data_IF_794614417240
#
_entry.id   IF_794614417240
#
_cell.length_a   1.000
_cell.length_b   1.000
_cell.length_c   1.000
_cell.angle_alpha   90.00
_cell.angle_beta   90.00
_cell.angle_gamma   90.00
#
_symmetry.space_group_name_H-M   'P 1'
#
loop_
_entity.id
_entity.type
_entity.pdbx_description
1 polymer ?
#
# COMPACT_ATOMS: atom_id res chain seq x y z
N UNK A 1 19.31 22.17 0.77
CA UNK A 1 20.76 20.25 0.79
C UNK A 1 20.54 19.48 -0.25
N UNK A 2 21.58 18.99 -0.91
CA UNK A 2 20.80 17.74 -2.07
C UNK A 2 20.15 16.46 -1.62
N UNK A 3 19.19 16.35 -2.48
CA UNK A 3 18.29 15.23 -2.30
C UNK A 3 18.41 14.11 -1.48
N UNK A 4 19.15 13.68 -0.91
CA UNK A 4 19.66 12.17 -0.65
C UNK A 4 18.71 12.27 1.01
N UNK A 5 17.49 12.16 -0.13
CA UNK A 5 15.96 11.21 0.86
C UNK A 5 16.71 9.80 1.15
N UNK A 6 16.70 9.54 2.07
CA UNK A 6 17.42 8.02 1.75
C UNK A 6 15.98 6.98 2.08
N UNK A 7 15.74 6.01 1.18
CA UNK A 7 14.59 5.23 0.85
C UNK A 7 14.31 4.93 2.17
N UNK A 8 13.42 4.58 2.41
CA UNK A 8 13.03 4.42 3.99
C UNK A 8 12.56 2.93 4.13
N UNK A 9 13.71 2.22 4.20
CA UNK A 9 14.09 0.93 4.72
C UNK A 9 12.39 0.24 5.23
N UNK A 10 11.99 1.04 6.21
CA UNK A 10 10.41 0.55 6.64
C UNK A 10 9.10 0.72 5.62
N UNK A 11 9.66 1.50 4.50
CA UNK A 11 8.50 2.02 3.91
C UNK A 11 8.41 0.66 3.01
N UNK A 12 9.52 0.02 2.82
CA UNK A 12 9.87 -0.69 1.73
C UNK A 12 9.45 -2.40 2.59
N UNK A 13 9.40 -2.08 3.95
CA UNK A 13 9.56 -3.67 4.53
C UNK A 13 7.78 -3.35 4.94
N UNK A 14 7.22 -2.53 4.43
CA UNK A 14 5.42 -2.20 4.76
C UNK A 14 5.04 -2.56 3.74
N UNK A 15 5.36 -2.14 2.51
CA UNK A 15 5.03 -2.57 1.01
C UNK A 15 5.07 -4.43 0.98
N UNK A 16 6.01 -5.19 1.78
CA UNK A 16 6.47 -6.45 1.41
C UNK A 16 5.44 -6.96 2.23
N UNK A 17 5.24 -6.22 3.04
CA UNK A 17 4.22 -7.20 4.28
C UNK A 17 2.91 -6.98 3.69
N UNK A 18 2.37 -5.76 2.74
CA UNK A 18 1.02 -5.61 1.99
C UNK A 18 1.29 -6.97 1.04
N UNK A 19 2.33 -7.01 0.37
CA UNK A 19 2.52 -7.70 -0.86
C UNK A 19 1.86 -9.01 -0.76
N UNK A 20 2.58 -9.55 0.19
CA UNK A 20 2.51 -10.84 0.87
C UNK A 20 1.05 -11.78 1.64
N UNK A 21 0.63 -10.16 2.42
CA UNK A 21 -0.95 -10.88 2.64
C UNK A 21 -1.83 -10.60 1.07
N UNK A 22 -1.28 -9.84 0.44
CA UNK A 22 -2.18 -9.99 -0.79
C UNK A 22 -2.16 -11.08 -1.55
N UNK A 23 -0.67 -12.10 -1.42
CA UNK A 23 -0.53 -13.40 -2.29
C UNK A 23 -1.17 -14.23 -1.41
N UNK A 24 -1.11 -14.04 -0.48
CA UNK A 24 -1.71 -14.88 0.67
C UNK A 24 -3.22 -15.04 0.70
N UNK A 25 -3.83 -14.05 0.51
CA UNK A 25 -5.65 -13.49 0.54
C UNK A 25 -6.05 -14.38 -1.39
N UNK A 26 -5.16 -13.94 -2.27
CA UNK A 26 -5.02 -14.47 -3.24
C UNK A 26 -4.90 -16.22 -3.55
N UNK A 27 -4.04 -16.96 -2.92
CA UNK A 27 -4.04 -18.22 -2.64
C UNK A 27 -5.42 -19.00 -1.78
N UNK A 28 -5.67 -18.34 -0.75
CA UNK A 28 -6.29 -18.98 0.02
C UNK A 28 -7.78 -19.00 0.16
N UNK A 29 -8.56 -18.75 -0.93
CA UNK A 29 -9.58 -18.66 -1.38
C UNK A 29 -10.57 -17.10 -1.31
N UNK A 30 -9.56 -16.70 -1.11
CA UNK A 30 -10.09 -14.81 -0.57
C UNK A 30 -10.46 -14.35 -1.17
N UNK A 31 -11.68 -13.79 -1.14
CA UNK A 31 -12.06 -12.91 -1.95
C UNK A 31 -11.27 -11.70 -2.81
N UNK A 32 -11.71 -11.57 -3.82
CA UNK A 32 -10.66 -10.91 -5.08
C UNK A 32 -10.76 -8.99 -4.43
N UNK A 33 -12.06 -8.97 -3.55
CA UNK A 33 -11.53 -7.94 -2.75
C UNK A 33 -10.48 -7.67 -1.87
N UNK A 34 -10.25 -8.56 -0.98
CA UNK A 34 -9.45 -8.49 -0.04
C UNK A 34 -7.79 -8.69 -0.82
N UNK A 35 -7.66 -9.38 -1.85
CA UNK A 35 -6.38 -9.38 -2.56
C UNK A 35 -6.40 -7.80 -3.11
N UNK A 36 -7.05 -7.53 -3.36
CA UNK A 36 -7.35 -5.96 -4.17
C UNK A 36 -7.01 -5.23 -3.42
N UNK A 37 -7.44 -4.90 -2.04
CA UNK A 37 -7.41 -4.67 -1.08
C UNK A 37 -5.64 -4.53 -0.30
N UNK A 38 -5.17 -5.41 -0.27
CA UNK A 38 -3.85 -5.66 0.08
C UNK A 38 -2.74 -5.32 -0.98
N UNK A 39 -3.32 -5.08 -2.15
CA UNK A 39 -2.49 -4.94 -3.40
C UNK A 39 -2.17 -3.59 -3.49
N UNK A 40 -3.98 -2.97 -2.91
CA UNK A 40 -3.84 -1.68 -3.08
C UNK A 40 -2.92 -0.32 -2.27
N UNK A 41 -2.95 -1.11 -1.05
CA UNK A 41 -2.06 -0.71 -0.06
C UNK A 41 -0.37 -0.57 -0.17
N UNK A 42 0.07 -2.02 -0.28
CA UNK A 42 1.45 -2.54 -1.00
C UNK A 42 1.67 -1.68 -1.77
N UNK A 43 0.78 -1.41 -3.19
CA UNK A 43 1.37 -0.21 -4.09
C UNK A 43 1.56 0.86 -3.78
N UNK A 44 0.86 1.25 -2.52
CA UNK A 44 0.53 2.65 -2.52
C UNK A 44 1.97 2.91 -1.40
N UNK A 45 2.02 2.34 -0.75
CA UNK A 45 3.40 2.39 0.24
C UNK A 45 4.78 2.27 -0.48
N UNK A 46 4.52 1.25 -1.63
CA UNK A 46 5.90 1.59 -2.25
C UNK A 46 6.32 2.39 -2.97
N UNK A 47 4.75 3.17 -3.97
CA UNK A 47 4.88 4.32 -4.55
C UNK A 47 5.24 5.78 -3.87
N UNK A 48 5.02 5.36 -2.38
CA UNK A 48 5.21 6.30 -1.45
C UNK A 48 6.35 6.86 -0.89
N UNK A 49 7.18 5.66 -0.71
CA UNK A 49 8.62 5.28 -0.79
C UNK A 49 9.83 5.24 -1.53
N UNK A 50 9.23 4.88 -3.35
CA UNK A 50 10.34 4.86 -4.17
C UNK A 50 11.20 6.20 -3.83
N UNK A 51 12.34 6.01 -4.08
CA UNK A 51 13.48 6.98 -4.03
C UNK A 51 13.24 8.30 -5.23
N UNK A 52 13.03 9.44 -5.01
CA UNK A 52 12.58 10.52 -5.59
C UNK A 52 13.34 11.07 -6.56
N UNK A 53 13.60 10.31 -7.24
CA UNK A 53 14.54 10.00 -9.04
C UNK A 53 13.85 10.76 -10.09
N UNK A 54 12.63 10.79 -9.69
CA UNK A 54 11.04 11.30 -10.60
C UNK A 54 10.91 12.26 -9.89
N UNK A 55 11.55 13.55 -9.84
CA UNK A 55 10.44 14.69 -8.95
C UNK A 55 9.27 14.83 -9.08
N UNK A 56 8.29 13.91 -9.17
CA UNK A 56 6.89 14.42 -9.66
C UNK A 56 5.74 14.10 -7.93
N UNK A 57 5.91 15.34 -7.76
CA UNK A 57 4.77 15.81 -6.90
C UNK A 57 3.53 14.84 -6.65
N UNK A 58 2.94 14.78 -7.89
CA UNK A 58 1.69 13.89 -8.35
C UNK A 58 1.63 12.43 -8.03
N UNK A 59 3.04 11.62 -7.95
CA UNK A 59 3.18 10.54 -7.94
C UNK A 59 2.88 10.25 -6.34
N UNK A 60 3.41 11.27 -5.28
CA UNK A 60 2.65 11.25 -3.82
C UNK A 60 1.68 11.29 -3.59
N UNK A 61 0.55 12.11 -4.07
CA UNK A 61 -0.62 12.30 -4.17
C UNK A 61 -1.38 11.08 -4.44
N UNK A 62 -0.99 10.32 -5.44
CA UNK A 62 -1.36 9.22 -6.57
C UNK A 62 -1.51 7.94 -5.34
N UNK A 63 -0.02 8.00 -4.64
CA UNK A 63 0.48 7.29 -3.43
C UNK A 63 -0.91 7.38 -2.25
N UNK A 64 -1.04 8.51 -2.11
CA UNK A 64 -2.01 9.21 -1.10
C UNK A 64 -3.69 9.03 -1.14
N UNK A 65 -4.22 8.90 -2.35
CA UNK A 65 -5.25 8.38 -3.06
C UNK A 65 -5.47 6.83 -2.82
N UNK A 66 -4.51 6.12 -3.32
CA UNK A 66 -4.68 4.87 -3.34
C UNK A 66 -4.54 4.27 -1.38
N UNK A 67 -3.12 4.84 -1.31
CA UNK A 67 -3.46 4.42 0.34
C UNK A 67 -4.92 4.76 1.21
N UNK A 68 -5.54 6.05 0.44
CA UNK A 68 -6.90 6.08 1.19
C UNK A 68 -8.05 5.09 0.93
N UNK A 69 -8.18 4.94 -0.29
CA UNK A 69 -8.95 3.88 -1.37
C UNK A 69 -8.54 2.37 -0.16
N UNK A 70 -7.66 2.22 0.00
CA UNK A 70 -7.15 0.98 0.49
C UNK A 70 -7.54 0.82 1.73
N UNK A 71 -7.41 1.77 2.52
CA UNK A 71 -7.81 1.99 3.99
C UNK A 71 -9.73 1.74 4.32
N UNK A 72 -10.34 2.99 3.11
CA UNK A 72 -11.52 2.29 3.22
C UNK A 72 -12.16 1.11 2.83
N UNK A 73 -11.58 0.22 1.33
CA UNK A 73 -12.24 -1.36 2.07
C UNK A 73 -11.63 -1.96 3.17
N UNK A 74 -10.36 -1.47 3.60
CA UNK A 74 -9.82 -2.61 4.61
C UNK A 74 -10.81 -1.87 5.98
N UNK A 75 -11.42 -0.52 5.94
CA UNK A 75 -12.75 -0.43 7.21
C UNK A 75 -14.06 -1.25 6.85
N UNK A 76 -14.18 -1.27 5.77
CA UNK A 76 -15.61 -2.00 4.87
C UNK A 76 -15.69 -3.49 5.58
N UNK A 77 -14.43 -4.20 5.05
CA UNK A 77 -14.24 -5.38 4.99
C UNK A 77 -14.38 -6.18 6.67
N UNK A 78 -13.39 -5.06 7.38
CA UNK A 78 -12.54 -5.69 8.52
C UNK A 78 -13.64 -5.50 9.63
N UNK A 79 -13.96 -3.83 9.75
CA UNK A 79 -15.04 -3.24 10.94
C UNK A 79 -16.21 -4.52 11.25
N UNK A 80 -17.00 -5.32 10.00
CA UNK A 80 -18.01 -5.98 10.64
C UNK A 80 -17.61 -6.97 11.65
N UNK A 81 -16.74 -7.28 11.19
CA UNK A 81 -16.27 -8.87 12.17
C UNK A 81 -15.41 -8.16 13.63
N UNK A 82 -15.51 -6.83 13.77
CA UNK A 82 -14.78 -6.21 14.82
C UNK A 82 -16.04 -5.52 15.81
N UNK A 83 -17.21 -5.61 15.39
CA UNK A 83 -17.99 -4.99 16.15
C UNK A 83 -18.88 -6.05 17.10
#
# INVERSE_FOLDING_TARGET
>A
MPFIYTPSIYGFAGALIFLILALTSFNADGKLINTAMWGLLGAAYLLKHLPKFLMLRMLNLVALALLAVGMVLFLIEHLPDIA
#
